data_IF_100417148547
#
_entry.id   IF_100417148547
#
_cell.length_a   1.000
_cell.length_b   1.000
_cell.length_c   1.000
_cell.angle_alpha   90.00
_cell.angle_beta   90.00
_cell.angle_gamma   90.00
#
_symmetry.space_group_name_H-M   'P 1'
#
loop_
_entity.id
_entity.type
_entity.pdbx_description
1 polymer ?
#
# COMPACT_ATOMS: atom_id res chain seq x y z
N UNK A 1 -7.10 -3.19 -29.78
CA UNK A 1 -7.93 -2.50 -28.92
C UNK A 1 -7.42 -0.91 -28.63
N UNK A 2 -6.35 -0.85 -27.81
CA UNK A 2 -5.41 0.28 -27.33
C UNK A 2 -5.02 1.27 -28.11
N UNK A 3 -4.21 0.87 -29.39
CA UNK A 3 -3.78 1.36 -30.55
C UNK A 3 -5.22 1.77 -31.78
N UNK A 4 -5.94 1.33 -31.63
CA UNK A 4 -7.23 1.23 -32.57
C UNK A 4 -8.22 2.39 -31.45
N UNK A 5 -8.32 2.81 -30.34
CA UNK A 5 -8.79 3.20 -29.77
C UNK A 5 -7.92 4.85 -29.29
N UNK A 6 -6.75 4.58 -29.43
CA UNK A 6 -6.18 5.65 -29.47
C UNK A 6 -5.99 6.50 -31.07
N UNK A 7 -6.42 5.82 -31.89
CA UNK A 7 -6.51 6.41 -33.34
C UNK A 7 -8.05 7.21 -33.15
N UNK A 8 -8.87 6.99 -32.65
CA UNK A 8 -10.20 7.90 -32.55
C UNK A 8 -10.40 8.65 -31.06
N UNK A 9 -9.26 8.28 -30.09
CA UNK A 9 -9.92 9.23 -29.07
C UNK A 9 -8.26 9.13 -28.72
N UNK A 10 -7.03 9.97 -28.52
CA UNK A 10 -5.98 10.15 -27.88
C UNK A 10 -5.85 9.85 -26.41
N UNK A 11 -6.88 10.35 -25.93
CA UNK A 11 -7.14 10.29 -23.99
C UNK A 11 -7.71 8.83 -23.94
N UNK A 12 -7.94 7.96 -25.15
CA UNK A 12 -8.27 6.37 -24.61
C UNK A 12 -7.21 5.75 -23.56
N UNK A 13 -8.05 5.17 -22.47
CA UNK A 13 -6.73 4.27 -21.63
C UNK A 13 -8.12 3.32 -21.31
N UNK A 14 -7.31 1.71 -21.81
CA UNK A 14 -7.92 0.42 -21.16
C UNK A 14 -7.34 -0.18 -20.20
N UNK A 15 -8.00 -0.93 -19.53
CA UNK A 15 -7.70 -1.41 -18.44
C UNK A 15 -8.67 -3.31 -18.00
N UNK A 16 -7.57 -3.81 -17.69
CA UNK A 16 -7.79 -5.29 -17.73
C UNK A 16 -8.17 -5.57 -15.68
N UNK A 17 -9.18 -6.53 -15.82
CA UNK A 17 -9.50 -7.34 -14.45
C UNK A 17 -8.29 -7.88 -14.11
N UNK A 18 -7.75 -8.19 -13.08
CA UNK A 18 -6.59 -9.45 -13.01
C UNK A 18 -5.52 -8.81 -13.81
N UNK A 19 -4.25 -9.30 -13.09
CA UNK A 19 -3.05 -8.96 -14.45
C UNK A 19 -3.06 -10.49 -15.32
N UNK A 20 -2.43 -9.88 -16.64
CA UNK A 20 -1.91 -10.49 -17.79
C UNK A 20 -0.85 -10.83 -18.28
N UNK A 21 -0.20 -11.20 -18.02
CA UNK A 21 1.60 -11.20 -18.78
C UNK A 21 1.81 -10.87 -19.85
N UNK A 22 1.03 -11.79 -20.99
CA UNK A 22 1.04 -11.62 -22.11
C UNK A 22 0.47 -10.53 -22.95
N UNK A 23 -0.48 -9.65 -22.29
CA UNK A 23 -1.10 -8.75 -22.73
C UNK A 23 -0.82 -7.15 -22.27
N UNK A 24 0.55 -7.33 -21.83
CA UNK A 24 1.07 -6.14 -20.83
C UNK A 24 1.49 -5.03 -21.49
N UNK A 25 1.18 -5.01 -23.00
CA UNK A 25 1.63 -4.09 -23.63
C UNK A 25 0.27 -3.39 -24.22
N UNK A 26 -1.01 -3.92 -23.96
CA UNK A 26 -2.39 -3.64 -24.50
C UNK A 26 -3.21 -2.74 -23.77
N UNK A 27 -2.51 -3.01 -22.31
CA UNK A 27 -3.55 -2.21 -21.52
C UNK A 27 -2.72 -0.86 -20.75
N UNK A 28 -3.45 0.03 -20.14
CA UNK A 28 -2.45 1.50 -19.41
C UNK A 28 -2.49 1.06 -18.08
N UNK A 29 -3.01 0.25 -17.55
CA UNK A 29 -3.61 0.16 -15.91
C UNK A 29 -4.53 -1.25 -15.63
N UNK A 30 -4.09 -1.66 -14.54
CA UNK A 30 -5.13 -2.73 -14.02
C UNK A 30 -5.76 -3.01 -12.94
N UNK A 31 -6.75 -3.53 -12.79
CA UNK A 31 -7.57 -3.85 -11.38
C UNK A 31 -6.87 -5.16 -10.97
N UNK A 32 -5.77 -5.17 -9.79
CA UNK A 32 -5.53 -6.40 -9.09
C UNK A 32 -6.10 -6.24 -7.81
N UNK A 33 -6.20 -7.68 -7.14
CA UNK A 33 -6.97 -8.51 -6.39
C UNK A 33 -5.94 -8.63 -5.48
N UNK A 34 -4.91 -7.97 -5.86
CA UNK A 34 -3.50 -7.98 -4.49
C UNK A 34 -4.36 -8.11 -2.63
N UNK A 35 -4.87 -7.00 -2.64
CA UNK A 35 -5.65 -6.69 -1.50
C UNK A 35 -6.14 -8.16 -0.57
N UNK A 36 -6.63 -9.38 -1.66
CA UNK A 36 -7.64 -10.36 -1.54
C UNK A 36 -6.66 -11.40 -1.09
N UNK A 37 -5.79 -10.97 -0.63
CA UNK A 37 -4.60 -12.33 0.17
C UNK A 37 -5.52 -13.97 0.56
N UNK A 38 -6.38 -13.47 0.83
CA UNK A 38 -6.81 -14.59 1.44
C UNK A 38 -8.32 -15.35 0.62
N UNK A 39 -8.74 -14.82 -0.30
CA UNK A 39 -9.70 -15.39 -1.27
C UNK A 39 -8.81 -15.86 -2.42
N UNK A 40 -7.89 -16.94 -2.04
CA UNK A 40 -7.46 -18.24 -3.04
C UNK A 40 -8.63 -18.63 -4.03
N UNK A 41 -8.44 -19.34 -5.40
CA UNK A 41 -8.85 -19.98 -6.27
C UNK A 41 -8.69 -21.12 -6.27
N UNK A 42 -9.24 -22.24 -5.60
CA UNK A 42 -10.28 -22.60 -4.69
C UNK A 42 -10.14 -21.95 -3.68
N UNK A 43 -11.01 -21.36 -2.90
CA UNK A 43 -10.79 -20.41 -1.34
C UNK A 43 -10.92 -21.74 -0.30
N UNK A 44 -9.62 -22.03 -0.30
CA UNK A 44 -9.32 -22.81 0.38
C UNK A 44 -8.10 -22.19 2.32
N UNK A 45 -8.99 -23.48 3.37
CA UNK A 45 -7.96 -22.80 4.21
C UNK A 45 -6.95 -23.01 3.91
N UNK A 46 -5.61 -22.28 4.96
CA UNK A 46 -4.31 -22.43 4.06
C UNK A 46 -3.42 -21.43 2.90
N UNK A 47 -4.43 -20.84 2.32
CA UNK A 47 -4.01 -20.79 0.86
C UNK A 47 -3.57 -18.98 1.27
N UNK A 48 -2.76 -18.48 0.56
CA UNK A 48 -1.96 -16.99 0.34
C UNK A 48 -2.10 -16.57 -0.91
N UNK A 49 -2.50 -15.36 -1.47
CA UNK A 49 -2.24 -14.86 -2.36
C UNK A 49 -1.08 -14.01 -2.10
N UNK A 50 0.13 -14.26 -3.03
CA UNK A 50 0.97 -13.64 -2.72
C UNK A 50 1.19 -12.51 -4.25
N UNK A 51 1.25 -11.74 -3.92
CA UNK A 51 1.13 -10.18 -5.34
C UNK A 51 2.78 -10.87 -6.52
N UNK A 52 2.80 -11.59 -6.96
CA UNK A 52 3.96 -12.02 -7.66
C UNK A 52 4.06 -11.16 -8.84
N UNK A 53 3.01 -10.93 -9.84
CA UNK A 53 2.96 -10.46 -10.29
C UNK A 53 3.20 -8.65 -10.51
N UNK A 54 2.63 -8.19 -9.44
CA UNK A 54 2.70 -6.90 -8.99
C UNK A 54 4.35 -6.59 -8.88
N UNK A 55 4.58 -7.67 -7.67
CA UNK A 55 6.22 -7.48 -7.50
C UNK A 55 7.03 -7.59 -8.74
N UNK A 56 7.21 -8.32 -10.10
CA UNK A 56 7.85 -8.30 -10.71
C UNK A 56 7.68 -7.35 -11.93
N UNK A 57 6.34 -6.57 -12.13
CA UNK A 57 5.74 -5.81 -13.20
C UNK A 57 5.90 -4.31 -12.56
N UNK A 58 6.19 -4.00 -11.34
CA UNK A 58 4.82 -2.87 -10.85
C UNK A 58 5.93 -1.67 -11.27
N UNK A 59 7.10 -1.85 -11.86
CA UNK A 59 7.60 -0.52 -12.86
C UNK A 59 6.88 0.13 -14.12
N UNK A 60 6.38 -1.08 -14.47
CA UNK A 60 5.47 -1.00 -16.11
C UNK A 60 4.75 -0.18 -15.62
N UNK A 61 3.65 -0.70 -14.87
CA UNK A 61 2.00 -0.33 -14.86
C UNK A 61 1.38 -0.36 -13.54
N UNK A 62 0.55 0.66 -13.68
CA UNK A 62 -0.06 1.51 -12.61
C UNK A 62 -1.31 0.51 -12.27
N UNK A 63 -1.17 0.50 -10.45
CA UNK A 63 -2.43 -0.73 -9.88
C UNK A 63 -3.41 0.43 -9.33
N UNK A 64 -4.60 0.26 -9.71
CA UNK A 64 -5.66 0.28 -8.81
C UNK A 64 -6.43 -0.55 -7.97
N UNK A 65 -6.56 0.18 -6.96
CA UNK A 65 -6.98 -0.34 -5.42
C UNK A 65 -7.83 -1.44 -5.38
N UNK A 66 -9.21 -0.93 -6.43
CA UNK A 66 -10.29 -1.85 -6.65
C UNK A 66 -11.01 -1.80 -6.01
N UNK A 67 -12.41 -2.17 -6.30
CA UNK A 67 -13.67 -2.14 -5.50
C UNK A 67 -13.75 -3.26 -4.54
N UNK A 68 -12.73 -4.30 -4.73
CA UNK A 68 -12.63 -5.58 -3.72
C UNK A 68 -12.16 -4.85 -2.51
N UNK A 69 -11.90 -3.35 -2.11
CA UNK A 69 -11.75 -3.45 -0.63
C UNK A 69 -12.19 -2.41 -0.19
N UNK A 70 -13.59 -2.80 0.49
CA UNK A 70 -14.95 -2.42 0.97
C UNK A 70 -14.35 -1.52 1.44
N UNK A 71 -15.24 -0.13 1.85
CA UNK A 71 -15.61 1.02 2.52
C UNK A 71 -16.03 0.27 3.79
N UNK A 72 -15.49 0.49 5.21
CA UNK A 72 -15.46 -0.29 6.17
C UNK A 72 -16.82 1.86 7.05
N UNK A 73 -17.87 1.29 7.37
CA UNK A 73 -18.32 2.47 8.24
C UNK A 73 -18.40 1.80 9.80
N UNK A 74 -18.95 2.87 10.62
CA UNK A 74 -18.69 3.00 12.09
C UNK A 74 -20.40 2.39 13.02
N UNK A 75 -21.72 1.98 12.15
CA UNK A 75 -23.00 1.91 12.64
C UNK A 75 -23.70 0.37 12.19
N UNK A 76 -23.18 -0.31 10.96
CA UNK A 76 -23.81 -1.83 10.69
C UNK A 76 -23.70 -2.73 11.40
N UNK A 77 -24.31 -2.63 12.69
CA UNK A 77 -24.33 -4.58 13.81
C UNK A 77 -23.59 -4.81 14.41
N UNK A 78 -22.95 -4.34 15.92
CA UNK A 78 -21.83 -4.76 16.87
C UNK A 78 -20.97 -5.93 16.21
N UNK A 79 -21.17 -6.81 15.95
CA UNK A 79 -20.57 -8.00 15.34
C UNK A 79 -19.87 -8.63 14.57
N UNK A 80 -20.78 -7.57 13.41
CA UNK A 80 -20.29 -7.57 11.61
C UNK A 80 -19.04 -6.55 11.56
N UNK A 81 -19.16 -5.79 12.91
CA UNK A 81 -18.39 -4.36 12.75
C UNK A 81 -16.63 -4.68 12.99
N UNK A 82 -16.75 -4.91 14.47
CA UNK A 82 -14.70 -4.81 14.45
C UNK A 82 -14.15 -5.82 13.68
N UNK A 83 -15.24 -7.03 13.23
CA UNK A 83 -14.01 -8.16 11.89
C UNK A 83 -14.29 -7.48 10.64
N UNK A 84 -15.05 -7.06 10.15
CA UNK A 84 -14.70 -6.28 8.44
C UNK A 84 -14.07 -5.45 8.73
N UNK A 85 -14.12 -4.47 9.37
CA UNK A 85 -13.08 -3.07 10.03
C UNK A 85 -11.91 -3.60 10.07
N UNK A 86 -11.21 -5.00 10.40
CA UNK A 86 -9.65 -5.01 10.58
C UNK A 86 -9.51 -5.47 9.13
N UNK A 87 -10.36 -6.03 8.68
CA UNK A 87 -10.07 -6.95 7.38
C UNK A 87 -10.06 -5.97 6.19
N UNK A 88 -11.05 -5.27 6.04
CA UNK A 88 -10.96 -4.03 5.32
C UNK A 88 -9.77 -2.78 5.45
N UNK A 89 -9.50 -2.56 6.60
CA UNK A 89 -8.16 -1.57 6.73
C UNK A 89 -6.76 -3.02 6.05
N UNK A 90 -6.62 -4.02 6.61
CA UNK A 90 -5.65 -4.47 5.87
C UNK A 90 -5.50 -4.80 4.50
N UNK A 91 -6.89 -4.42 3.77
CA UNK A 91 -6.79 -4.48 2.45
C UNK A 91 -6.73 -3.12 2.00
N UNK A 92 -6.55 -1.97 2.31
CA UNK A 92 -5.86 -1.12 2.20
C UNK A 92 -4.82 -0.61 2.59
N UNK A 93 -4.17 -1.38 3.52
CA UNK A 93 -2.68 -1.29 3.66
C UNK A 93 -2.04 -2.65 2.67
N UNK A 94 -2.75 -3.56 2.24
CA UNK A 94 -2.07 -4.24 1.03
C UNK A 94 -1.65 -3.08 -0.40
N UNK A 95 -3.05 -2.66 -0.16
CA UNK A 95 -2.82 -1.59 -2.02
C UNK A 95 -1.99 -0.74 -1.88
N UNK A 96 -1.62 0.04 -0.21
CA UNK A 96 -1.22 0.77 -0.53
C UNK A 96 1.02 0.31 -0.39
N UNK A 97 1.11 -1.01 0.47
CA UNK A 97 1.96 -1.40 0.01
C UNK A 97 2.55 -2.16 -0.86
N UNK A 98 1.41 -2.20 -2.26
CA UNK A 98 1.91 -2.50 -3.37
C UNK A 98 1.77 -1.78 -4.46
N UNK A 99 1.86 -0.42 -3.93
CA UNK A 99 1.58 0.72 -4.68
C UNK A 99 0.37 1.21 -5.57
N UNK A 100 -0.58 0.64 -4.92
CA UNK A 100 -1.95 1.27 -5.25
C UNK A 100 -2.94 2.88 -5.05
N UNK A 101 -3.24 2.62 -6.24
CA UNK A 101 -4.09 4.29 -5.69
C UNK A 101 -4.81 3.65 -4.46
N UNK A 102 -5.44 4.78 -3.67
CA UNK A 102 -5.95 4.44 -2.71
C UNK A 102 -7.54 4.59 -3.70
N UNK A 103 -8.27 3.47 -2.98
CA UNK A 103 -9.74 3.28 -3.48
C UNK A 103 -10.45 2.25 -2.55
N UNK A 104 -11.94 2.83 -2.88
CA UNK A 104 -12.57 2.06 -2.19
C UNK A 104 -13.83 1.34 -2.71
N UNK A 105 -14.49 0.10 -2.63
CA UNK A 105 -15.61 -0.54 -3.28
C UNK A 105 -16.67 -0.17 -2.15
N UNK A 106 -18.09 0.62 -2.78
CA UNK A 106 -19.36 0.46 -2.31
C UNK A 106 -19.65 -0.80 -2.63
N UNK A 107 -19.14 -2.09 -2.72
CA UNK A 107 -19.63 -3.17 -3.02
C UNK A 107 -21.02 -3.90 -2.00
N UNK A 108 -22.31 -4.02 -3.00
CA UNK A 108 -23.05 -4.83 -2.13
C UNK A 108 -24.23 -3.98 -1.27
N UNK A 109 -24.97 -3.11 -1.45
CA UNK A 109 -26.08 -3.29 -1.43
C UNK A 109 -26.94 -2.36 -1.25
N UNK A 110 -27.96 -2.64 -1.70
CA UNK A 110 -29.54 -1.69 -2.19
C UNK A 110 -30.21 -0.64 -1.01
N UNK A 111 -28.79 -0.33 0.40
CA UNK A 111 -29.05 0.32 1.03
C UNK A 111 -27.89 1.52 1.69
N UNK A 112 -26.99 1.86 1.01
CA UNK A 112 -26.06 3.06 0.99
C UNK A 112 -27.39 4.57 0.79
N UNK A 113 -28.26 4.60 1.29
CA UNK A 113 -29.28 5.59 1.34
C UNK A 113 -28.90 6.07 2.91
N UNK A 114 -28.18 7.03 2.89
CA UNK A 114 -27.70 8.16 4.19
C UNK A 114 -26.58 7.44 5.08
N UNK A 115 -25.56 6.84 4.09
CA UNK A 115 -24.23 6.57 4.45
C UNK A 115 -23.24 7.67 3.93
N UNK A 116 -22.66 8.40 4.76
CA UNK A 116 -21.88 9.71 4.74
C UNK A 116 -20.43 9.32 4.82
N UNK A 117 -19.51 10.00 4.49
CA UNK A 117 -18.18 10.31 4.79
C UNK A 117 -17.86 9.94 6.05
N UNK A 118 -18.47 10.44 6.86
CA UNK A 118 -18.58 11.14 8.29
C UNK A 118 -19.10 9.65 9.28
N UNK A 119 -19.87 8.37 8.58
CA UNK A 119 -20.03 7.26 8.94
C UNK A 119 -18.85 6.63 9.07
N UNK A 120 -18.10 6.87 8.17
CA UNK A 120 -16.61 5.73 8.05
C UNK A 120 -16.06 5.18 9.42
N UNK A 121 -15.69 4.02 9.48
CA UNK A 121 -15.18 3.92 10.78
C UNK A 121 -13.59 4.87 11.00
N UNK A 122 -13.28 5.23 12.12
CA UNK A 122 -12.54 6.28 12.23
C UNK A 122 -10.82 6.19 11.82
N UNK A 123 -10.30 4.38 12.70
CA UNK A 123 -9.01 4.10 11.52
C UNK A 123 -8.97 3.79 10.30
N UNK A 124 -10.45 3.68 9.63
CA UNK A 124 -10.45 3.17 8.39
C UNK A 124 -10.28 4.85 7.78
N UNK A 125 -10.64 5.86 7.92
CA UNK A 125 -10.91 7.17 7.22
C UNK A 125 -8.94 7.34 7.73
N UNK A 126 -8.37 7.33 8.99
CA UNK A 126 -6.67 7.61 9.11
C UNK A 126 -6.36 6.38 8.17
N UNK A 127 -6.46 5.37 7.65
CA UNK A 127 -5.80 5.17 6.63
C UNK A 127 -5.75 5.78 5.36
N UNK A 128 -7.06 5.73 4.85
CA UNK A 128 -7.14 6.87 3.33
C UNK A 128 -6.63 8.26 3.23
N UNK A 129 -6.75 9.24 4.43
CA UNK A 129 -6.37 9.89 4.65
C UNK A 129 -4.64 9.88 4.69
N UNK A 130 -3.66 8.86 5.53
CA UNK A 130 -2.64 8.68 5.49
C UNK A 130 -1.90 8.08 3.84
N UNK A 131 -2.46 7.23 3.10
CA UNK A 131 -2.15 6.74 1.99
C UNK A 131 -2.47 7.98 0.91
N UNK A 132 -3.74 8.62 0.89
CA UNK A 132 -3.60 9.82 0.20
C UNK A 132 -2.52 10.88 0.36
N UNK A 133 -1.99 11.26 1.60
CA UNK A 133 -1.21 12.06 2.04
C UNK A 133 0.87 11.90 1.91
N UNK A 134 0.40 10.40 1.64
CA UNK A 134 1.96 9.84 1.03
C UNK A 134 2.10 10.25 -0.29
N UNK A 135 0.80 9.74 -1.23
CA UNK A 135 0.72 9.76 -2.44
C UNK A 135 0.80 11.29 -3.64
N UNK A 136 0.87 12.33 -2.47
CA UNK A 136 0.70 13.56 -2.89
C UNK A 136 2.20 14.32 -2.08
N UNK A 137 3.20 13.27 -2.08
CA UNK A 137 4.50 13.88 -1.94
C UNK A 137 5.47 13.20 -3.18
N UNK A 138 6.60 12.76 -3.05
CA UNK A 138 7.95 12.24 -3.79
C UNK A 138 7.55 10.84 -3.35
N UNK A 139 7.02 9.92 -2.42
CA UNK A 139 6.71 8.84 -2.70
C UNK A 139 5.93 8.55 -3.81
N UNK A 140 4.63 9.29 -4.23
CA UNK A 140 4.38 9.00 -5.77
C UNK A 140 4.94 8.66 -6.50
N UNK A 141 6.17 9.05 -6.73
CA UNK A 141 6.90 8.15 -7.76
C UNK A 141 7.30 6.72 -7.81
N UNK A 142 7.61 6.33 -6.21
CA UNK A 142 8.37 5.33 -6.18
C UNK A 142 7.22 4.23 -6.08
N UNK A 143 5.82 4.68 -5.34
CA UNK A 143 4.63 3.73 -5.07
C UNK A 143 3.83 3.43 -6.50
N UNK A 144 4.32 4.29 -7.34
CA UNK A 144 3.38 4.14 -9.04
C UNK A 144 4.48 3.34 -10.18
N UNK A 145 5.55 4.16 -10.18
CA UNK A 145 6.80 3.62 -11.21
C UNK A 145 7.73 3.07 -10.46
N UNK A 146 7.94 2.97 -9.25
CA UNK A 146 9.26 2.39 -9.07
C UNK A 146 9.49 0.39 -8.73
N UNK A 147 10.52 0.50 -9.12
CA UNK A 147 11.16 -1.48 -8.74
C UNK A 147 10.94 -1.69 -7.51
N UNK A 148 9.90 -2.37 -7.48
CA UNK A 148 9.68 -3.08 -6.30
C UNK A 148 10.84 -3.99 -5.64
N UNK A 149 11.50 -3.49 -4.42
CA UNK A 149 12.58 -4.34 -3.69
C UNK A 149 11.95 -5.91 -2.47
N UNK A 150 13.08 -6.35 -2.70
CA UNK A 150 12.89 -7.40 -1.44
C UNK A 150 12.39 -7.20 -0.02
N UNK A 151 11.27 -7.17 0.36
CA UNK A 151 10.57 -6.68 1.72
C UNK A 151 11.34 -6.76 3.14
N UNK A 152 11.50 -5.85 3.87
CA UNK A 152 12.51 -6.02 5.16
C UNK A 152 11.59 -6.98 5.79
N UNK A 153 12.66 -7.91 6.29
CA UNK A 153 12.44 -8.88 7.45
C UNK A 153 12.13 -7.81 9.13
N UNK A 154 11.14 -7.42 9.07
CA UNK A 154 10.84 -6.03 10.21
C UNK A 154 10.48 -7.42 11.86
N UNK A 155 11.25 -7.50 12.86
CA UNK A 155 11.08 -7.61 13.89
C UNK A 155 9.24 -6.78 14.97
N UNK A 156 8.00 -7.31 13.97
CA UNK A 156 6.90 -7.33 14.59
C UNK A 156 6.44 -8.40 15.31
N UNK A 157 5.08 -8.01 15.84
CA UNK A 157 4.35 -8.76 16.49
C UNK A 157 3.49 -9.62 14.97
N UNK A 158 3.74 -11.23 15.17
CA UNK A 158 2.69 -11.95 14.13
C UNK A 158 1.31 -12.22 15.06
N UNK A 159 0.70 -12.50 14.13
CA UNK A 159 -1.22 -13.20 14.69
C UNK A 159 -1.51 -11.99 14.79
N UNK A 160 -2.93 -12.38 13.84
CA UNK A 160 -4.25 -11.53 14.07
C UNK A 160 -5.62 -12.24 13.99
N UNK A 161 -6.31 -12.15 14.74
CA UNK A 161 -7.51 -12.56 14.37
C UNK A 161 -8.17 -12.21 13.16
N UNK A 162 -8.45 -12.50 12.39
CA UNK A 162 -9.19 -11.68 11.21
C UNK A 162 -10.69 -12.58 11.33
N UNK A 163 -11.60 -12.28 10.65
CA UNK A 163 -12.52 -13.39 10.42
C UNK A 163 -13.60 -12.84 8.99
N UNK A 164 -13.22 -13.75 8.28
CA UNK A 164 -13.91 -13.61 7.08
C UNK A 164 -15.11 -14.23 6.56
N UNK A 165 -15.65 -14.24 5.36
CA UNK A 165 -17.13 -14.94 5.72
C UNK A 165 -17.56 -16.22 5.26
N UNK A 166 -16.54 -16.80 6.15
CA UNK A 166 -17.30 -17.69 7.34
C UNK A 166 -16.95 -18.21 7.86
N UNK A 167 -16.19 -17.36 8.54
CA UNK A 167 -15.71 -17.58 10.16
C UNK A 167 -14.68 -16.70 10.53
N UNK A 168 -14.65 -17.41 11.91
CA UNK A 168 -12.67 -16.71 12.48
C UNK A 168 -12.28 -17.50 12.06
N UNK A 169 -10.79 -16.56 11.46
CA UNK A 169 -9.15 -16.88 10.97
C UNK A 169 -8.59 -16.52 11.71
N UNK A 170 -7.66 -17.15 12.34
CA UNK A 170 -6.84 -16.84 13.16
C UNK A 170 -5.10 -16.69 11.39
N UNK A 171 -5.01 -15.52 11.77
CA UNK A 171 -3.92 -15.46 10.43
C UNK A 171 -2.40 -15.48 10.81
N UNK A 172 -1.38 -16.20 10.74
CA UNK A 172 -0.02 -15.54 11.00
C UNK A 172 0.35 -14.27 9.76
N UNK A 173 -0.21 -13.25 10.09
CA UNK A 173 0.16 -11.88 9.42
C UNK A 173 1.24 -10.95 10.19
N UNK A 174 2.33 -10.09 9.92
CA UNK A 174 2.84 -9.15 10.36
C UNK A 174 2.03 -8.06 10.90
N UNK A 175 1.87 -7.80 12.07
CA UNK A 175 1.18 -6.38 12.52
C UNK A 175 1.43 -4.74 11.62
N UNK A 176 2.53 -4.80 10.91
CA UNK A 176 2.93 -4.17 9.82
C UNK A 176 2.80 -4.20 8.71
N UNK A 177 2.76 -4.19 7.75
CA UNK A 177 2.96 -4.50 6.21
C UNK A 177 4.09 -3.47 6.00
N UNK A 178 4.65 -4.16 5.10
CA UNK A 178 5.70 -3.41 4.53
C UNK A 178 6.03 -3.70 2.67
N UNK A 179 6.50 -2.60 2.30
CA UNK A 179 7.40 -3.19 0.87
C UNK A 179 8.29 -2.19 0.91
N UNK A 180 9.54 -2.06 -0.23
CA UNK A 180 10.60 -1.56 -0.49
C UNK A 180 10.65 -1.60 -1.63
N UNK A 181 11.10 -0.16 -2.34
CA UNK A 181 11.12 0.81 -3.85
C UNK A 181 12.27 1.07 -4.08
N UNK A 182 13.28 0.54 -5.53
CA UNK A 182 13.81 1.43 -5.72
C UNK A 182 12.70 2.90 -6.62
N UNK A 183 13.45 3.82 -6.62
CA UNK A 183 13.13 5.20 -7.86
C UNK A 183 12.93 4.73 -8.91
N UNK A 184 12.48 5.68 -9.51
CA UNK A 184 12.44 4.94 -11.44
C UNK A 184 13.92 5.25 -12.12
N UNK A 185 14.46 6.27 -11.23
CA UNK A 185 16.19 6.94 -11.99
C UNK A 185 16.63 6.40 -11.16
N UNK A 186 16.71 5.02 -10.26
CA UNK A 186 17.49 4.26 -9.62
C UNK A 186 18.85 5.09 -9.10
N UNK A 187 18.08 6.09 -8.40
CA UNK A 187 19.08 6.94 -6.99
C UNK A 187 18.10 6.95 -5.88
N UNK A 188 17.17 6.69 -5.35
CA UNK A 188 16.66 6.95 -4.10
C UNK A 188 15.73 5.27 -3.65
N UNK A 189 15.71 5.11 -2.37
CA UNK A 189 14.91 3.98 -2.10
C UNK A 189 13.78 4.39 -0.71
N UNK A 190 12.89 3.85 -1.53
CA UNK A 190 11.56 4.45 -0.77
C UNK A 190 11.26 2.93 0.72
N UNK A 191 10.45 3.52 1.42
CA UNK A 191 10.10 2.46 2.25
C UNK A 191 9.05 2.40 2.48
N UNK A 192 7.72 2.09 2.73
CA UNK A 192 5.99 1.74 3.23
C UNK A 192 5.95 1.15 4.09
N UNK A 193 5.51 2.01 5.46
CA UNK A 193 5.15 1.05 6.35
C UNK A 193 3.41 1.46 6.58
N UNK A 194 3.05 0.47 6.95
CA UNK A 194 0.78 0.31 6.89
C UNK A 194 0.88 -0.68 8.42
N UNK A 195 0.01 0.01 9.50
CA UNK A 195 -0.18 -0.93 10.93
C UNK A 195 -1.80 -1.06 10.57
N UNK A 196 -2.18 -2.13 9.90
CA UNK A 196 -3.36 -2.43 9.81
C UNK A 196 -4.20 -3.34 11.60
N UNK A 197 -3.47 -3.53 12.46
CA UNK A 197 -4.11 -4.44 13.15
C UNK A 197 -4.91 -3.03 14.84
N UNK A 198 -5.32 -3.38 15.51
CA UNK A 198 -6.16 -2.53 16.73
C UNK A 198 -4.98 -2.15 17.72
N UNK A 199 -3.73 -2.34 17.70
CA UNK A 199 -3.08 -2.26 18.65
C UNK A 199 -1.67 -1.32 17.89
N UNK A 200 -1.21 -0.32 18.84
CA UNK A 200 0.13 0.63 18.51
C UNK A 200 1.23 -0.84 18.30
N UNK A 201 1.67 -0.25 17.40
CA UNK A 201 3.09 -1.03 17.08
C UNK A 201 4.90 -0.56 17.15
N UNK A 202 5.15 -0.59 17.83
CA UNK A 202 6.97 -0.09 18.27
C UNK A 202 7.95 -0.66 17.23
N UNK A 203 8.62 -0.20 16.45
CA UNK A 203 9.03 -1.59 15.75
C UNK A 203 10.84 -0.94 15.26
N UNK A 204 11.50 -1.10 14.73
CA UNK A 204 13.07 -0.48 13.99
C UNK A 204 12.93 -1.11 12.77
N UNK A 205 13.06 -0.07 12.26
CA UNK A 205 13.67 -0.41 10.61
C UNK A 205 15.35 -0.10 10.37
N UNK A 206 15.92 -1.27 9.33
CA UNK A 206 16.93 -0.74 9.33
C UNK A 206 16.91 0.28 7.56
N UNK A 207 17.66 0.64 7.29
CA UNK A 207 17.76 1.78 6.83
C UNK A 207 18.80 1.24 6.21
N UNK A 208 19.10 0.91 4.47
CA UNK A 208 20.11 0.77 3.59
C UNK A 208 20.59 1.34 2.50
N UNK A 209 21.29 1.67 2.21
CA UNK A 209 21.14 2.20 0.09
C UNK A 209 20.85 1.09 -0.89
N UNK A 210 20.12 1.27 -1.56
CA UNK A 210 20.17 0.33 -3.01
C UNK A 210 21.36 0.42 -3.44
N UNK A 211 21.93 1.30 -3.27
CA UNK A 211 23.81 1.05 -4.29
C UNK A 211 24.36 1.81 -3.55
N UNK A 212 25.81 1.40 -3.27
CA UNK A 212 26.64 2.23 -2.70
C UNK A 212 27.13 3.40 -3.31
N UNK A 213 26.26 4.65 -4.11
CA UNK A 213 26.95 5.47 -5.08
C UNK A 213 27.38 6.36 -3.95
N UNK A 214 26.73 6.93 -2.65
CA UNK A 214 27.24 8.38 -2.06
C UNK A 214 27.77 7.60 -0.12
N UNK A 215 28.61 8.71 0.07
CA UNK A 215 29.22 8.48 1.45
C UNK A 215 27.63 9.19 2.13
N UNK A 216 27.17 9.95 2.06
CA UNK A 216 25.84 10.47 2.38
C UNK A 216 24.67 10.26 1.96
N UNK A 217 23.35 10.05 2.88
CA UNK A 217 22.43 10.41 2.52
C UNK A 217 21.12 11.14 3.07
N UNK A 218 20.10 12.10 2.50
CA UNK A 218 19.11 12.38 2.79
C UNK A 218 17.79 11.59 3.43
N UNK A 219 17.58 11.74 4.10
CA UNK A 219 16.22 10.74 4.88
C UNK A 219 15.00 11.49 5.34
N UNK A 220 14.00 11.44 3.96
CA UNK A 220 12.44 12.29 4.35
C UNK A 220 11.38 11.14 4.74
N UNK A 221 10.28 11.58 5.42
CA UNK A 221 9.47 11.32 5.89
C UNK A 221 8.23 11.81 5.70
N UNK A 222 7.49 10.88 5.27
CA UNK A 222 6.02 11.63 4.49
C UNK A 222 4.95 10.39 5.66
N UNK A 223 3.73 10.83 5.70
CA UNK A 223 2.29 10.14 6.35
C UNK A 223 2.22 10.79 7.61
N UNK A 224 2.58 9.57 8.73
CA UNK A 224 2.35 9.76 10.75
C UNK A 224 3.15 11.14 10.76
N UNK A 225 2.72 12.14 11.27
CA UNK A 225 3.50 13.52 12.00
C UNK A 225 3.65 14.25 11.13
N UNK A 226 3.28 14.25 9.47
CA UNK A 226 3.33 15.34 8.54
C UNK A 226 4.22 14.73 7.47
N UNK A 227 4.25 15.36 6.42
CA UNK A 227 5.01 15.79 5.07
C UNK A 227 6.00 16.31 5.50
N UNK A 228 7.03 16.09 5.59
CA UNK A 228 8.57 17.27 6.30
C UNK A 228 8.92 18.43 4.80
N UNK A 229 8.87 19.78 4.97
CA UNK A 229 9.28 20.32 3.94
C UNK A 229 11.05 20.09 3.75
N UNK A 230 11.74 19.14 4.47
CA UNK A 230 12.89 19.31 4.80
C UNK A 230 13.28 18.04 4.77
N UNK A 231 14.60 17.36 4.97
CA UNK A 231 15.19 16.18 5.22
C UNK A 231 14.18 15.75 6.45
N UNK A 232 14.50 14.94 7.12
CA UNK A 232 13.94 14.45 8.33
C UNK A 232 14.93 13.94 9.08
N UNK A 233 16.59 13.68 8.23
CA UNK A 233 17.88 13.61 8.79
C UNK A 233 18.57 14.16 7.29
N UNK A 234 19.62 14.73 7.49
CA UNK A 234 20.47 15.17 6.53
C UNK A 234 21.44 14.56 6.10
N UNK A 235 21.92 14.32 5.66
CA UNK A 235 23.67 14.15 5.45
C UNK A 235 23.67 12.55 6.51
N UNK A 236 23.06 12.39 6.41
CA UNK A 236 23.20 10.47 7.09
C UNK A 236 23.81 9.71 6.44
N UNK A 237 24.66 8.84 7.61
CA UNK A 237 25.33 7.78 7.05
C UNK A 237 24.60 6.46 7.56
N UNK A 238 24.70 5.66 6.50
CA UNK A 238 24.28 4.74 6.21
C UNK A 238 25.15 3.16 6.34
N UNK A 239 24.62 2.14 6.67
CA UNK A 239 23.30 1.73 7.32
C UNK A 239 23.21 2.49 8.21
N UNK A 240 21.83 2.65 8.33
CA UNK A 240 21.43 2.88 9.84
C UNK A 240 19.68 2.20 10.44
N UNK A 241 19.80 2.51 11.85
CA UNK A 241 18.40 1.99 12.61
C UNK A 241 17.57 3.01 12.75
N UNK A 242 16.74 2.71 12.54
CA UNK A 242 15.53 4.16 12.84
C UNK A 242 14.42 3.43 13.69
N UNK A 243 13.67 4.29 15.18
CA UNK A 243 12.41 3.62 15.19
C UNK A 243 11.27 4.22 14.92
N UNK A 244 9.92 3.51 14.94
CA UNK A 244 9.18 4.32 14.01
C UNK A 244 8.01 3.41 15.12
N UNK A 245 6.95 4.25 15.35
CA UNK A 245 5.55 3.62 15.95
C UNK A 245 4.48 4.30 15.01
N UNK A 246 3.83 3.01 15.18
CA UNK A 246 2.43 3.44 14.31
C UNK A 246 1.14 2.84 15.16
N UNK A 247 0.23 3.62 14.96
CA UNK A 247 -1.28 2.98 15.46
C UNK A 247 -2.42 2.61 14.91
N UNK A 248 -3.34 2.01 14.43
CA UNK A 248 -4.15 1.74 13.76
C UNK A 248 -4.77 2.22 12.65
N UNK A 249 -4.31 2.11 11.14
CA UNK A 249 -4.50 2.70 9.91
C UNK A 249 -3.33 3.45 9.74
N UNK A 250 -2.70 3.23 10.40
CA UNK A 250 -1.35 4.67 9.99
C UNK A 250 -0.42 4.43 9.37
N UNK A 251 0.30 5.13 8.30
CA UNK A 251 1.08 4.55 7.47
C UNK A 251 2.40 5.72 7.34
N UNK A 252 3.58 5.21 7.29
CA UNK A 252 4.43 6.08 7.07
C UNK A 252 5.70 5.55 6.26
N UNK A 253 5.56 6.57 5.14
CA UNK A 253 6.69 6.14 3.88
C UNK A 253 8.16 7.16 4.29
N UNK A 254 9.50 6.47 4.30
CA UNK A 254 10.51 6.91 3.94
C UNK A 254 11.14 6.74 2.93
N UNK A 255 12.19 8.08 2.70
CA UNK A 255 12.44 7.85 1.51
C UNK A 255 13.99 8.10 1.57
N UNK A 256 15.29 7.40 0.81
CA UNK A 256 16.71 7.72 1.06
C UNK A 256 17.19 7.61 -0.03
N UNK A 257 17.72 8.75 -0.31
CA UNK A 257 18.44 9.41 -1.42
C UNK A 257 19.55 10.29 -1.21
N UNK A 258 20.53 10.00 -2.26
CA UNK A 258 21.73 10.04 -1.94
C UNK A 258 21.82 12.07 -1.67
N UNK A 259 22.80 12.56 -0.65
CA UNK A 259 23.21 13.46 -0.16
C UNK A 259 23.77 14.53 -1.26
N UNK A 260 22.86 15.82 -1.45
CA UNK A 260 23.45 16.88 -2.37
C UNK A 260 22.33 16.26 -4.12
N UNK A 261 21.72 15.83 -3.86
CA UNK A 261 20.53 15.38 -4.99
C UNK A 261 19.31 15.75 -4.90
N UNK A 262 18.83 16.87 -5.46
CA UNK A 262 17.69 17.39 -5.33
C UNK A 262 16.88 16.64 -6.70
N UNK A 263 15.92 16.45 -6.30
CA UNK A 263 14.85 16.11 -7.62
C UNK A 263 13.93 17.30 -7.75
N UNK A 264 13.78 17.60 -8.99
CA UNK A 264 12.73 18.75 -9.59
C UNK A 264 11.80 18.28 -9.23
#
# INVERSE_FOLDING_TARGET
ILEEGRERDPDFAWSLEEPGELYIQDFNFYHSRDCVVLRGYPPNPGYRGIPLFTYLYHEYWLGYGGDMAPAVFSQQGRDYYAVYASYGILKQGINLICGKFPAMGFLGTNSFDGLYADDLFPPFQTAMKGMAAIMRTRALSYLTAGRMLHPLKLHVPRRARIFWYGGRRRMDFPSVLNSVYESPDGNGVGYVFFNWTDKEVRFQVPLAPATAKAAFYDIWRYGKGGSTAKPWKTRAALPQKVNLTLAQGESVFLEVVPYGETFE
#
